data_IF_016992319648
#
_entry.id   IF_016992319648
#
_cell.length_a   1.000
_cell.length_b   1.000
_cell.length_c   1.000
_cell.angle_alpha   90.00
_cell.angle_beta   90.00
_cell.angle_gamma   90.00
#
_symmetry.space_group_name_H-M   'P 1'
#
loop_
_entity.id
_entity.type
_entity.pdbx_description
1 polymer ?
#
# COMPACT_ATOMS: atom_id res chain seq x y z
N UNK A 1 -20.95 -42.45 18.11
CA UNK A 1 -21.79 -40.96 17.99
C UNK A 1 -20.42 -40.47 17.35
N UNK A 2 -20.85 -39.93 15.40
CA UNK A 2 -19.67 -39.12 15.22
C UNK A 2 -20.16 -37.70 15.19
N UNK A 3 -18.98 -36.95 16.18
CA UNK A 3 -19.36 -35.67 16.19
C UNK A 3 -19.12 -34.96 15.28
N UNK A 4 -19.96 -34.50 14.13
CA UNK A 4 -19.85 -33.23 12.88
C UNK A 4 -19.34 -32.37 13.55
N UNK A 5 -18.58 -31.74 12.49
CA UNK A 5 -17.74 -30.21 12.86
C UNK A 5 -19.06 -29.37 13.46
N UNK A 6 -18.71 -28.41 15.03
CA UNK A 6 -20.11 -27.37 15.07
C UNK A 6 -19.78 -26.79 13.86
N UNK A 7 -21.43 -26.28 14.05
CA UNK A 7 -21.40 -25.21 13.00
C UNK A 7 -20.51 -24.04 13.68
N UNK A 8 -19.89 -23.00 12.55
CA UNK A 8 -19.22 -21.92 12.76
C UNK A 8 -20.20 -21.06 13.38
N UNK A 9 -20.08 -20.42 14.23
CA UNK A 9 -21.12 -19.14 14.71
C UNK A 9 -20.97 -18.11 13.66
N UNK A 10 -22.05 -17.40 13.06
CA UNK A 10 -22.28 -16.53 12.45
C UNK A 10 -23.33 -16.70 11.35
N UNK A 11 -24.21 -15.53 10.94
CA UNK A 11 -25.23 -15.31 9.69
C UNK A 11 -24.50 -15.77 8.41
N UNK A 12 -24.63 -16.13 7.73
CA UNK A 12 -24.41 -16.42 5.67
C UNK A 12 -25.54 -15.25 5.44
N UNK A 13 -24.37 -14.30 4.45
CA UNK A 13 -24.90 -12.81 3.97
C UNK A 13 -23.88 -12.81 3.09
N UNK A 14 -24.54 -11.76 2.27
CA UNK A 14 -24.30 -11.38 0.68
C UNK A 14 -22.82 -9.94 1.11
N UNK A 15 -22.76 -9.69 -0.20
CA UNK A 15 -21.36 -8.57 0.00
C UNK A 15 -21.79 -7.57 0.78
N UNK A 16 -22.70 -7.27 0.47
CA UNK A 16 -23.33 -5.67 0.58
C UNK A 16 -23.83 -5.93 2.36
N UNK A 17 -24.23 -6.83 2.41
CA UNK A 17 -25.27 -7.19 3.81
C UNK A 17 -23.61 -7.35 4.75
N UNK A 18 -22.95 -7.65 4.39
CA UNK A 18 -21.26 -8.54 4.88
C UNK A 18 -20.66 -7.04 5.46
N UNK A 19 -20.52 -6.01 4.05
CA UNK A 19 -20.31 -4.76 4.23
C UNK A 19 -20.86 -3.89 5.40
N UNK A 20 -21.86 -3.77 5.55
CA UNK A 20 -22.91 -3.14 6.49
C UNK A 20 -22.45 -3.63 7.94
N UNK A 21 -22.36 -5.12 8.07
CA UNK A 21 -22.05 -5.57 9.54
C UNK A 21 -20.61 -5.09 9.93
N UNK A 22 -19.55 -5.29 8.93
CA UNK A 22 -18.12 -5.51 9.24
C UNK A 22 -17.56 -3.66 9.60
N UNK A 23 -18.92 -3.26 8.70
CA UNK A 23 -17.56 -1.49 8.86
C UNK A 23 -17.93 -0.94 9.98
N UNK A 24 -18.67 -0.80 11.10
CA UNK A 24 -19.03 -0.77 12.31
C UNK A 24 -18.06 -0.98 13.53
N UNK A 25 -17.79 -2.13 13.11
CA UNK A 25 -17.09 -3.28 14.29
C UNK A 25 -15.01 -2.58 13.28
N UNK A 26 -14.96 -2.32 12.12
CA UNK A 26 -13.76 -2.36 11.48
C UNK A 26 -13.55 -0.75 11.90
N UNK A 27 -14.29 0.55 12.08
CA UNK A 27 -14.73 1.45 12.37
C UNK A 27 -14.09 1.60 13.90
N UNK A 28 -14.46 0.63 14.46
CA UNK A 28 -14.15 0.21 16.39
C UNK A 28 -12.85 -0.05 16.47
N UNK A 29 -12.32 -0.89 15.66
CA UNK A 29 -10.86 -1.28 15.65
C UNK A 29 -10.37 -0.26 14.78
N UNK A 30 -10.61 0.79 14.20
CA UNK A 30 -9.63 1.87 13.61
C UNK A 30 -9.75 3.04 14.79
N UNK A 31 -10.67 3.00 15.57
CA UNK A 31 -10.78 3.93 16.53
C UNK A 31 -9.69 3.35 17.44
N UNK A 32 -9.75 2.79 18.23
CA UNK A 32 -8.52 2.07 19.14
C UNK A 32 -6.93 1.87 18.31
N UNK A 33 -6.98 1.57 16.95
CA UNK A 33 -5.89 1.96 16.81
C UNK A 33 -5.28 2.81 16.26
N UNK A 34 -5.84 4.17 16.43
CA UNK A 34 -6.13 5.41 16.02
C UNK A 34 -5.84 5.46 14.61
N UNK A 35 -6.48 4.60 13.38
CA UNK A 35 -6.22 4.67 12.55
C UNK A 35 -7.26 5.63 11.64
N UNK A 36 -6.83 6.74 10.63
CA UNK A 36 -7.76 7.48 10.03
C UNK A 36 -8.34 6.66 8.47
N UNK A 37 -8.08 5.36 8.44
CA UNK A 37 -8.22 5.53 6.75
C UNK A 37 -7.54 3.90 6.48
N UNK A 38 -8.58 2.70 5.88
CA UNK A 38 -8.12 1.80 5.86
C UNK A 38 -9.05 1.55 4.24
N UNK A 39 -8.08 0.73 3.61
CA UNK A 39 -8.57 0.26 2.44
C UNK A 39 -8.19 -1.27 3.04
N UNK A 40 -9.30 -2.47 3.05
CA UNK A 40 -9.32 -4.05 3.28
C UNK A 40 -10.02 -4.46 2.69
N UNK A 41 -9.18 -5.93 2.43
CA UNK A 41 -10.03 -7.04 1.48
C UNK A 41 -9.95 -8.30 2.38
N UNK A 42 -11.23 -8.50 2.64
CA UNK A 42 -11.74 -9.92 3.57
C UNK A 42 -12.58 -10.82 2.78
N UNK A 43 -12.32 -11.92 2.71
CA UNK A 43 -12.95 -12.69 1.88
C UNK A 43 -12.83 -14.42 2.37
N UNK A 44 -13.63 -15.70 2.09
CA UNK A 44 -13.71 -16.71 2.36
C UNK A 44 -13.96 -17.51 1.67
N UNK A 45 -13.25 -18.51 0.94
CA UNK A 45 -13.83 -19.73 -0.47
C UNK A 45 -14.65 -20.78 0.46
N UNK A 46 -13.96 -20.92 1.53
CA UNK A 46 -15.08 -22.37 1.72
C UNK A 46 -16.08 -21.95 2.56
N UNK A 47 -16.91 -21.45 2.39
CA UNK A 47 -18.31 -20.93 3.20
C UNK A 47 -17.94 -20.59 5.08
N UNK A 48 -16.89 -20.11 5.54
CA UNK A 48 -15.95 -19.87 6.57
C UNK A 48 -16.25 -18.65 6.56
N UNK A 49 -15.87 -18.04 8.10
CA UNK A 49 -15.69 -16.99 8.68
C UNK A 49 -14.83 -15.92 7.45
N UNK A 50 -15.77 -14.54 7.97
CA UNK A 50 -14.48 -13.94 6.60
C UNK A 50 -13.38 -13.18 7.49
N UNK A 51 -12.38 -13.55 6.71
CA UNK A 51 -11.00 -12.89 7.33
C UNK A 51 -10.08 -11.54 6.54
N UNK A 52 -9.02 -11.19 6.66
CA UNK A 52 -8.59 -10.38 5.86
C UNK A 52 -7.10 -11.11 5.42
N UNK A 53 -7.72 -10.96 3.98
CA UNK A 53 -6.37 -11.49 2.93
C UNK A 53 -5.25 -10.95 3.05
N UNK A 54 -4.13 -11.63 2.48
CA UNK A 54 -2.57 -11.05 2.60
C UNK A 54 -2.45 -10.43 1.84
N UNK A 55 -3.51 -9.95 0.79
CA UNK A 55 -3.38 -8.49 -0.16
C UNK A 55 -3.88 -7.28 0.39
N UNK A 56 -4.01 -7.43 1.37
CA UNK A 56 -4.68 -6.18 2.78
C UNK A 56 -3.89 -5.64 2.93
N UNK A 57 -4.01 -3.93 2.57
CA UNK A 57 -2.78 -2.69 3.43
C UNK A 57 -3.87 -1.63 3.51
N UNK A 58 -3.55 -1.42 5.06
CA UNK A 58 -3.83 -0.09 5.22
C UNK A 58 -2.84 1.01 4.60
N UNK A 59 -3.81 2.02 4.55
CA UNK A 59 -3.11 3.58 4.73
C UNK A 59 -2.62 4.56 5.66
N UNK A 60 -2.42 3.78 6.77
CA UNK A 60 -2.39 4.38 7.75
C UNK A 60 -0.96 5.19 7.72
N UNK A 61 -1.18 6.88 7.86
CA UNK A 61 0.06 7.78 7.45
C UNK A 61 0.44 7.76 5.81
N UNK A 62 -0.12 7.41 4.97
CA UNK A 62 0.53 6.92 4.05
C UNK A 62 1.50 6.18 3.42
N UNK A 63 1.43 5.42 5.06
CA UNK A 63 2.70 3.79 4.05
C UNK A 63 1.54 2.76 4.28
N UNK A 64 1.72 1.67 2.96
CA UNK A 64 1.12 0.66 2.94
C UNK A 64 1.49 -0.27 3.72
N UNK A 65 0.61 -0.53 5.05
CA UNK A 65 1.09 -1.99 5.46
C UNK A 65 0.30 -2.94 5.51
N UNK A 66 0.91 -4.46 5.44
CA UNK A 66 0.39 -5.69 5.54
C UNK A 66 -0.41 -5.53 6.80
N UNK A 67 -1.70 -6.02 6.85
CA UNK A 67 -2.57 -6.26 7.90
C UNK A 67 -2.53 -7.25 8.83
N UNK A 68 -2.35 -8.52 8.45
CA UNK A 68 -2.56 -10.01 8.69
C UNK A 68 -1.39 -10.12 10.38
N UNK A 69 -0.75 -9.28 10.37
CA UNK A 69 0.52 -9.49 11.67
C UNK A 69 0.09 -8.24 12.45
N UNK A 70 -0.81 -7.28 12.12
CA UNK A 70 -0.64 -6.40 13.14
C UNK A 70 -2.21 -6.86 14.38
N UNK A 71 -2.04 -5.61 15.45
CA UNK A 71 -3.06 -5.71 16.32
C UNK A 71 -4.40 -5.16 15.61
N UNK A 72 -4.63 -4.54 15.17
CA UNK A 72 -5.45 -4.27 13.82
C UNK A 72 -6.00 -5.22 13.04
N UNK A 73 -5.22 -6.47 12.47
CA UNK A 73 -5.54 -6.87 11.77
C UNK A 73 -6.05 -8.13 12.35
N UNK A 74 -5.57 -8.72 13.46
CA UNK A 74 -6.34 -9.42 14.48
C UNK A 74 -7.77 -8.75 14.95
N UNK A 75 -7.74 -7.82 14.98
CA UNK A 75 -9.32 -6.68 15.22
C UNK A 75 -10.46 -7.25 14.27
N UNK A 76 -9.38 -6.98 12.61
CA UNK A 76 -10.49 -7.09 11.78
C UNK A 76 -10.64 -8.81 11.75
N UNK A 77 -10.22 -9.45 11.74
CA UNK A 77 -10.26 -10.85 11.58
C UNK A 77 -11.43 -11.57 12.91
N UNK A 78 -10.91 -10.79 14.01
CA UNK A 78 -12.06 -11.38 15.10
C UNK A 78 -14.24 -10.56 14.77
N UNK A 79 -13.15 -9.26 14.17
CA UNK A 79 -14.70 -8.76 13.21
C UNK A 79 -15.42 -9.51 12.25
N UNK A 80 -14.56 -10.26 11.23
CA UNK A 80 -15.01 -11.13 10.51
C UNK A 80 -15.50 -12.70 10.44
N UNK A 81 -15.05 -12.86 11.83
CA UNK A 81 -15.53 -14.25 12.67
C UNK A 81 -17.25 -14.21 12.76
N UNK A 82 -17.80 -12.81 13.06
CA UNK A 82 -19.43 -13.02 12.84
C UNK A 82 -19.87 -13.29 11.69
N UNK A 83 -19.27 -13.10 10.83
CA UNK A 83 -20.07 -13.19 9.43
C UNK A 83 -19.22 -13.89 8.71
N UNK A 84 -20.15 -14.78 7.60
CA UNK A 84 -19.84 -16.27 6.80
C UNK A 84 -20.83 -15.54 5.57
N UNK A 85 -19.71 -15.34 4.76
CA UNK A 85 -20.54 -14.88 3.34
C UNK A 85 -20.47 -16.64 2.07
N UNK A 86 -21.83 -16.44 1.66
CA UNK A 86 -22.07 -17.28 0.88
C UNK A 86 -20.83 -17.08 -0.79
N UNK A 87 -20.36 -18.15 -0.71
CA UNK A 87 -19.29 -19.17 -1.41
C UNK A 87 -18.82 -18.05 -2.64
N UNK A 88 -18.10 -17.03 -2.40
CA UNK A 88 -17.45 -16.15 -2.93
C UNK A 88 -16.65 -16.69 -4.15
N UNK A 89 -17.06 -17.37 -5.68
CA UNK A 89 -16.23 -17.86 -6.34
C UNK A 89 -14.96 -16.91 -6.61
N UNK A 90 -14.76 -15.57 -6.11
CA UNK A 90 -14.03 -14.45 -6.39
C UNK A 90 -14.37 -13.14 -6.06
N UNK A 91 -15.27 -13.20 -5.24
CA UNK A 91 -15.56 -12.04 -4.44
C UNK A 91 -15.17 -11.52 -3.42
N UNK A 92 -14.27 -10.71 -2.80
CA UNK A 92 -13.95 -9.87 -1.47
C UNK A 92 -14.72 -9.10 -1.25
N UNK A 93 -15.03 -9.04 -0.11
CA UNK A 93 -15.43 -7.43 0.53
C UNK A 93 -14.37 -6.65 0.68
N UNK A 94 -14.52 -5.76 -0.12
CA UNK A 94 -13.50 -4.29 -0.54
C UNK A 94 -14.47 -3.15 0.74
N UNK A 95 -13.36 -3.04 2.02
CA UNK A 95 -13.63 -2.23 2.85
C UNK A 95 -13.06 -0.85 3.03
N UNK A 96 -13.86 -0.04 2.10
CA UNK A 96 -12.88 1.50 2.44
C UNK A 96 -13.28 2.33 3.51
N UNK A 97 -12.74 2.91 4.16
CA UNK A 97 -13.44 2.93 5.77
C UNK A 97 -12.37 3.94 6.25
N UNK A 98 -13.37 5.43 5.99
CA UNK A 98 -12.50 6.50 6.81
C UNK A 98 -12.80 6.89 8.34
N UNK A 99 -12.11 6.91 9.37
CA UNK A 99 -12.34 7.32 10.87
C UNK A 99 -12.50 8.96 10.72
N UNK A 100 -13.34 9.87 10.47
CA UNK A 100 -13.17 10.93 10.93
C UNK A 100 -12.95 11.67 12.29
N UNK A 101 -13.37 10.35 13.59
CA UNK A 101 -12.80 10.58 14.42
C UNK A 101 -11.73 10.88 15.38
N UNK A 102 -10.48 10.57 14.01
CA UNK A 102 -9.08 10.09 14.31
C UNK A 102 -8.45 11.22 13.01
N UNK A 103 -8.05 12.30 13.58
CA UNK A 103 -7.05 13.42 12.28
C UNK A 103 -6.56 12.49 11.61
N UNK A 104 -6.93 12.92 10.05
CA UNK A 104 -5.95 13.04 8.81
C UNK A 104 -4.83 13.19 8.75
N UNK A 105 -3.53 12.12 9.21
CA UNK A 105 -2.39 12.05 9.43
C UNK A 105 -1.56 12.82 7.77
N UNK A 106 -2.37 12.90 6.92
CA UNK A 106 -1.77 13.48 5.71
C UNK A 106 -2.89 14.87 5.56
N UNK A 107 -3.20 14.96 6.37
CA UNK A 107 -4.54 16.27 6.13
C UNK A 107 -3.72 18.04 5.85
N UNK A 108 -2.30 17.50 7.09
CA UNK A 108 -1.85 19.11 6.89
C UNK A 108 -0.53 18.86 4.84
N UNK A 109 -0.63 17.90 5.19
CA UNK A 109 -0.07 18.20 3.71
C UNK A 109 -0.46 18.76 2.45
N UNK A 110 -0.06 18.86 1.80
CA UNK A 110 -0.04 19.29 0.18
C UNK A 110 -0.69 17.77 -0.51
N UNK A 111 -1.90 18.49 -1.03
CA UNK A 111 -2.35 17.09 -2.25
C UNK A 111 -1.32 17.04 -3.53
N UNK A 112 -0.50 17.78 -3.96
CA UNK A 112 0.18 17.62 -5.10
C UNK A 112 1.73 17.90 -4.31
N UNK A 113 3.00 17.68 -4.48
CA UNK A 113 4.26 17.64 -5.12
C UNK A 113 4.42 19.18 -6.22
N UNK A 114 5.33 19.81 -5.49
CA UNK A 114 6.15 20.97 -6.64
C UNK A 114 6.86 19.89 -7.98
N UNK A 115 6.61 20.14 -9.09
CA UNK A 115 7.27 18.96 -9.84
C UNK A 115 8.76 19.39 -10.06
N UNK A 116 8.71 20.89 -9.92
CA UNK A 116 10.12 21.74 -9.78
C UNK A 116 10.76 20.63 -8.99
N UNK A 117 10.89 21.27 -7.80
CA UNK A 117 11.36 20.46 -6.28
C UNK A 117 12.14 19.12 -6.79
N UNK A 118 11.08 18.14 -6.97
CA UNK A 118 11.04 16.85 -7.22
C UNK A 118 12.06 16.92 -8.19
N UNK A 119 12.41 17.84 -9.70
CA UNK A 119 13.02 17.19 -10.62
C UNK A 119 14.51 17.83 -10.34
N UNK A 120 14.36 18.61 -8.98
CA UNK A 120 15.71 19.42 -8.62
C UNK A 120 16.61 18.56 -8.24
N UNK A 121 15.90 17.86 -7.36
CA UNK A 121 16.58 16.99 -6.33
C UNK A 121 16.72 15.42 -7.38
N UNK A 122 16.50 15.21 -8.23
CA UNK A 122 16.82 14.19 -9.13
C UNK A 122 17.76 14.28 -10.30
N UNK A 123 17.69 15.86 -10.68
CA UNK A 123 18.66 16.10 -11.56
C UNK A 123 20.20 16.25 -10.77
N UNK A 124 20.00 16.52 -9.20
CA UNK A 124 21.38 16.85 -8.55
C UNK A 124 22.19 14.83 -8.34
N UNK A 125 21.37 14.37 -8.72
CA UNK A 125 22.01 12.64 -8.31
C UNK A 125 22.05 11.98 -9.80
N UNK A 126 22.15 13.14 -10.94
CA UNK A 126 22.12 12.31 -12.41
C UNK A 126 23.57 11.64 -12.87
N UNK A 127 24.65 12.41 -12.53
CA UNK A 127 26.06 12.30 -12.48
C UNK A 127 26.52 10.48 -12.10
N UNK A 128 26.00 10.56 -10.67
CA UNK A 128 25.74 9.42 -10.14
C UNK A 128 25.11 8.03 -10.90
N UNK A 129 24.11 8.50 -10.92
CA UNK A 129 23.22 7.42 -12.01
C UNK A 129 23.66 7.50 -12.99
N UNK A 130 24.35 7.98 -14.11
CA UNK A 130 25.46 7.90 -14.96
C UNK A 130 25.95 7.13 -15.04
N UNK A 131 27.10 6.89 -13.60
CA UNK A 131 28.34 6.57 -13.14
C UNK A 131 27.74 4.80 -13.38
N UNK A 132 26.44 4.87 -12.51
CA UNK A 132 25.66 3.37 -12.11
C UNK A 132 25.35 2.89 -13.79
N UNK A 133 25.12 3.81 -14.63
CA UNK A 133 24.77 3.03 -15.64
C UNK A 133 26.13 2.52 -16.46
N UNK A 134 27.06 3.20 -16.49
CA UNK A 134 28.25 2.56 -17.01
C UNK A 134 28.94 1.45 -16.40
N UNK A 135 28.89 1.45 -15.11
CA UNK A 135 29.07 0.48 -14.63
C UNK A 135 28.84 -0.98 -14.82
N UNK A 136 26.99 -0.80 -15.16
CA UNK A 136 26.13 -1.85 -15.09
C UNK A 136 25.62 -2.17 -16.21
N UNK A 137 26.08 -2.02 -17.50
CA UNK A 137 25.57 -1.79 -19.20
C UNK A 137 24.72 -1.21 -19.56
N UNK A 138 24.06 -0.09 -18.75
CA UNK A 138 22.81 0.68 -19.04
C UNK A 138 23.17 1.93 -20.25
N UNK A 139 24.76 2.00 -20.26
CA UNK A 139 24.99 3.76 -21.09
C UNK A 139 24.63 3.45 -22.28
N UNK A 140 23.89 4.76 -22.64
CA UNK A 140 23.44 5.11 -23.85
C UNK A 140 21.92 4.49 -23.95
N UNK A 141 20.97 4.07 -23.35
CA UNK A 141 19.76 3.59 -22.63
C UNK A 141 19.32 4.82 -22.53
N UNK A 142 17.94 4.78 -23.55
CA UNK A 142 16.94 5.67 -23.17
C UNK A 142 16.29 4.89 -21.50
N UNK A 143 16.59 5.89 -20.42
CA UNK A 143 16.04 5.40 -19.08
C UNK A 143 14.48 5.66 -18.91
N UNK A 144 13.46 5.04 -18.51
CA UNK A 144 12.42 5.44 -17.90
C UNK A 144 11.99 4.97 -16.83
N UNK A 145 12.54 6.26 -15.70
CA UNK A 145 12.44 5.94 -13.94
C UNK A 145 10.78 6.00 -13.73
N UNK A 146 10.34 5.45 -12.81
CA UNK A 146 9.39 5.51 -11.61
C UNK A 146 9.67 5.81 -10.68
N UNK A 147 9.71 6.50 -10.04
CA UNK A 147 10.07 6.77 -8.26
C UNK A 147 8.84 7.33 -7.33
N UNK A 148 8.58 6.05 -6.55
CA UNK A 148 7.36 5.95 -5.75
C UNK A 148 7.67 6.78 -4.41
N UNK A 149 7.35 8.10 -4.24
CA UNK A 149 7.26 8.61 -2.93
C UNK A 149 6.79 8.35 -1.67
N UNK A 150 7.36 7.95 -0.66
CA UNK A 150 6.66 8.24 0.64
C UNK A 150 6.10 9.54 1.10
N UNK A 151 5.21 9.92 0.78
CA UNK A 151 4.69 11.56 1.17
C UNK A 151 5.40 11.90 2.20
N UNK A 152 4.42 11.43 3.20
CA UNK A 152 5.10 12.16 5.16
C UNK A 152 6.40 12.13 5.18
N UNK A 153 7.14 11.36 4.45
CA UNK A 153 8.69 11.04 5.12
C UNK A 153 9.10 11.67 4.05
N UNK A 154 8.88 12.55 2.81
CA UNK A 154 9.53 12.58 1.50
C UNK A 154 10.36 12.05 1.03
N UNK A 155 10.85 10.34 1.24
CA UNK A 155 11.58 9.03 1.22
C UNK A 155 11.35 8.57 0.12
N UNK A 156 12.04 7.84 -1.36
CA UNK A 156 11.80 6.78 -1.92
C UNK A 156 11.26 5.75 -1.22
N UNK A 157 9.71 5.20 -1.66
CA UNK A 157 9.72 3.89 -1.50
C UNK A 157 9.78 3.16 -2.19
N UNK A 158 9.79 3.37 -3.53
CA UNK A 158 10.45 2.62 -4.69
C UNK A 158 10.87 2.82 -5.51
N UNK A 159 11.33 2.26 -6.87
CA UNK A 159 11.79 2.35 -7.78
C UNK A 159 11.79 1.87 -8.98
N UNK A 160 11.15 1.71 -10.32
CA UNK A 160 10.52 0.97 -10.92
C UNK A 160 11.31 1.77 -12.53
N UNK A 161 11.90 0.61 -13.23
CA UNK A 161 12.27 0.68 -14.57
C UNK A 161 12.05 -0.35 -15.11
N UNK A 162 11.48 -0.55 -16.55
CA UNK A 162 11.03 -1.81 -17.21
C UNK A 162 12.72 -2.35 -17.32
N UNK A 163 12.69 -2.24 -18.83
CA UNK A 163 14.07 -3.46 -18.78
C UNK A 163 15.50 -3.08 -19.13
N UNK A 164 15.41 -2.51 -18.01
CA UNK A 164 16.77 -1.27 -17.68
C UNK A 164 17.57 -2.91 -16.43
N UNK A 165 18.95 -2.90 -17.06
CA UNK A 165 19.63 -4.29 -16.04
C UNK A 165 19.41 -3.99 -14.47
N UNK A 166 18.97 -5.52 -13.89
CA UNK A 166 18.75 -5.31 -12.46
C UNK A 166 19.85 -4.93 -11.51
N UNK A 167 21.26 -4.77 -11.74
CA UNK A 167 22.45 -4.33 -11.26
C UNK A 167 22.34 -2.64 -11.19
N UNK A 168 22.05 -1.79 -12.43
CA UNK A 168 21.88 -1.04 -12.49
C UNK A 168 20.54 -0.17 -11.95
N UNK A 169 19.13 -0.76 -11.18
CA UNK A 169 18.37 -0.74 -10.81
C UNK A 169 18.76 -0.51 -9.23
N UNK A 170 19.38 -1.60 -8.86
CA UNK A 170 19.83 -1.85 -7.42
C UNK A 170 20.65 -0.52 -7.35
N UNK A 171 21.76 0.04 -8.04
CA UNK A 171 22.87 1.00 -7.97
C UNK A 171 22.27 2.74 -7.79
N UNK A 172 20.67 2.45 -8.81
CA UNK A 172 20.13 3.97 -8.74
C UNK A 172 19.04 3.73 -7.68
N UNK A 173 18.91 2.66 -7.07
CA UNK A 173 17.57 2.78 -5.91
C UNK A 173 18.57 3.20 -4.61
N UNK A 174 19.88 3.10 -4.50
CA UNK A 174 21.12 2.93 -3.37
C UNK A 174 20.49 4.59 -3.49
N UNK A 175 21.20 5.06 -4.89
CA UNK A 175 21.63 6.83 -5.02
C UNK A 175 20.19 7.58 -4.02
N UNK A 176 19.07 6.83 -5.20
CA UNK A 176 18.26 7.76 -5.05
C UNK A 176 17.28 7.62 -3.48
N UNK A 177 17.67 6.70 -2.97
CA UNK A 177 17.46 6.28 -0.89
C UNK A 177 17.89 7.44 0.08
N UNK A 178 19.04 8.21 -0.71
CA UNK A 178 19.52 9.06 -0.19
C UNK A 178 18.98 10.68 -0.36
N UNK A 179 17.66 10.43 -1.29
CA UNK A 179 17.41 11.72 -1.63
C UNK A 179 16.09 12.10 -0.87
N UNK A 180 15.58 13.17 -0.30
CA UNK A 180 14.71 13.59 0.57
C UNK A 180 14.19 14.95 -0.40
N UNK A 181 12.87 14.41 -0.89
CA UNK A 181 11.80 15.02 -1.64
C UNK A 181 10.50 16.16 -0.64
N UNK A 182 9.86 16.90 -1.47
CA UNK A 182 9.17 17.84 -0.58
C UNK A 182 8.41 16.73 -0.62
N UNK A 183 7.71 16.95 1.10
CA UNK A 183 6.84 15.62 1.49
C UNK A 183 5.06 16.77 1.17
N UNK A 184 4.48 15.90 0.72
CA UNK A 184 3.12 15.33 0.48
C UNK A 184 2.25 14.19 0.56
N UNK A 185 1.35 14.28 0.17
CA UNK A 185 0.16 12.83 -0.20
C UNK A 185 1.16 12.08 -0.97
N UNK A 186 1.38 10.46 -0.65
CA UNK A 186 2.17 9.82 -1.57
C UNK A 186 1.97 9.79 -3.26
N UNK A 187 2.77 9.80 -3.89
CA UNK A 187 3.12 10.18 -4.74
C UNK A 187 3.81 9.33 -6.12
N UNK A 188 3.29 8.89 -6.98
CA UNK A 188 4.38 8.40 -8.39
C UNK A 188 5.14 9.18 -9.58
N UNK A 189 6.45 9.78 -9.28
CA UNK A 189 6.82 10.38 -10.25
C UNK A 189 8.03 9.93 -11.35
N UNK A 190 7.44 9.89 -13.02
CA UNK A 190 8.42 9.53 -13.81
C UNK A 190 9.25 10.49 -14.60
N UNK A 191 10.16 9.89 -14.45
CA UNK A 191 11.44 10.40 -15.36
C UNK A 191 11.91 9.59 -16.22
N UNK A 192 11.93 10.76 -17.68
CA UNK A 192 12.56 9.96 -18.54
C UNK A 192 14.03 10.62 -19.06
N UNK A 193 15.37 9.82 -19.02
CA UNK A 193 16.70 10.85 -19.40
C UNK A 193 17.71 9.73 -20.36
N UNK A 194 18.06 10.03 -21.21
CA UNK A 194 19.48 9.52 -21.90
C UNK A 194 20.41 9.42 -20.51
N UNK A 195 20.11 7.67 -20.78
CA UNK A 195 21.94 6.81 -19.55
C UNK A 195 23.41 7.56 -19.99
N UNK A 196 23.20 8.71 -21.12
CA UNK A 196 24.63 8.91 -21.50
C UNK A 196 25.57 10.64 -21.29
N UNK A 197 26.29 10.87 -21.11
CA UNK A 197 26.02 12.14 -20.95
C UNK A 197 26.20 13.48 -22.45
#
# INVERSE_FOLDING_TARGET
MSGGPKPADGPVIDVEQARKQLEPKIRACMQTAKVHHVLAYMGNAKLGPVAVLPDSRTRVDGTKVALGKTALGRCFDAAGKSVRTSAFKSNYVRLDVRNDGVPDPLGALPSKANPSAVREVIASFDDEVKACARKHGAEGRKASLQLDIDGPTGKLSALRGGDLPAGFMKCARSIYARASFVKVQPASYQVSYPLSL
#
